data_IF_045777965813
#
_entry.id   IF_045777965813
#
_cell.length_a   1.000
_cell.length_b   1.000
_cell.length_c   1.000
_cell.angle_alpha   90.00
_cell.angle_beta   90.00
_cell.angle_gamma   90.00
#
_symmetry.space_group_name_H-M   'P 1'
#
loop_
_entity.id
_entity.type
_entity.pdbx_description
1 polymer ?
#
# COMPACT_ATOMS: atom_id res chain seq x y z
N UNK A 1 4.20 -55.77 12.88
CA UNK A 1 4.94 -55.31 14.29
C UNK A 1 6.52 -55.43 14.47
N UNK A 2 6.89 -53.90 13.91
CA UNK A 2 7.97 -53.15 15.15
C UNK A 2 8.07 -51.78 14.78
N UNK A 3 7.64 -50.65 15.43
CA UNK A 3 7.76 -49.83 15.68
C UNK A 3 9.22 -48.87 15.19
N UNK A 4 9.12 -47.57 14.19
CA UNK A 4 10.10 -46.83 14.31
C UNK A 4 9.90 -45.99 15.16
N UNK A 5 11.21 -45.77 15.89
CA UNK A 5 11.23 -45.02 17.36
C UNK A 5 11.38 -43.26 16.54
N UNK A 6 10.76 -42.21 17.08
CA UNK A 6 11.29 -41.12 17.01
C UNK A 6 12.33 -40.70 17.55
N UNK A 7 12.95 -39.74 16.35
CA UNK A 7 14.39 -38.95 16.85
C UNK A 7 14.32 -37.50 17.76
N UNK A 8 15.46 -37.17 18.56
CA UNK A 8 15.03 -36.60 19.77
C UNK A 8 15.04 -34.92 19.40
N UNK A 9 14.22 -34.18 19.54
CA UNK A 9 14.20 -32.65 19.48
C UNK A 9 15.01 -31.99 20.03
N UNK A 10 16.32 -31.28 19.48
CA UNK A 10 17.02 -30.34 20.20
C UNK A 10 17.17 -28.47 20.24
N UNK A 11 16.76 -29.00 21.27
CA UNK A 11 16.02 -27.32 21.68
C UNK A 11 18.20 -26.55 21.49
N UNK A 12 17.78 -25.17 20.93
CA UNK A 12 19.22 -24.07 20.64
C UNK A 12 19.31 -23.34 21.85
N UNK A 13 18.98 -24.01 23.38
CA UNK A 13 20.00 -23.38 24.14
C UNK A 13 20.63 -24.35 25.13
N UNK A 14 21.32 -24.79 25.01
CA UNK A 14 22.63 -25.02 25.84
C UNK A 14 23.56 -26.24 25.18
N UNK A 15 24.51 -24.93 24.56
CA UNK A 15 25.98 -24.95 24.38
C UNK A 15 26.72 -23.95 23.39
N UNK A 16 27.78 -23.64 24.34
CA UNK A 16 28.91 -24.49 24.69
C UNK A 16 29.63 -23.39 25.85
N UNK A 17 30.01 -23.69 26.56
CA UNK A 17 30.73 -22.36 28.19
C UNK A 17 32.40 -23.47 27.76
N UNK A 18 33.34 -22.42 27.77
CA UNK A 18 34.73 -23.01 28.11
C UNK A 18 35.57 -22.70 26.74
N UNK A 19 36.52 -21.68 26.68
CA UNK A 19 38.17 -21.60 27.49
C UNK A 19 38.50 -20.43 27.71
N UNK A 20 39.42 -20.64 28.77
CA UNK A 20 39.49 -19.31 29.38
C UNK A 20 41.32 -18.71 29.17
N UNK A 21 41.71 -17.42 28.71
CA UNK A 21 42.74 -16.39 29.22
C UNK A 21 43.89 -16.99 28.61
N UNK A 22 44.80 -16.12 27.85
CA UNK A 22 45.92 -16.07 27.37
C UNK A 22 46.13 -14.03 27.01
N UNK A 23 46.57 -14.05 27.87
CA UNK A 23 47.46 -12.77 28.11
C UNK A 23 48.32 -12.36 27.10
N UNK A 24 49.19 -11.83 25.88
CA UNK A 24 50.03 -10.76 25.62
C UNK A 24 50.01 -10.20 24.33
N UNK A 25 50.61 -8.32 24.52
CA UNK A 25 51.17 -7.94 23.56
C UNK A 25 50.05 -7.10 22.70
N UNK A 26 50.12 -5.93 22.69
CA UNK A 26 49.41 -4.72 21.92
C UNK A 26 50.66 -4.73 20.78
N UNK A 27 49.81 -4.54 19.80
CA UNK A 27 50.70 -4.72 18.42
C UNK A 27 50.23 -4.25 17.31
N UNK A 28 50.55 -3.39 16.34
CA UNK A 28 49.81 -2.43 15.52
C UNK A 28 49.50 -2.48 14.28
N UNK A 29 48.22 -2.84 13.56
CA UNK A 29 47.93 -2.67 12.22
C UNK A 29 47.30 -1.72 12.03
N UNK A 30 47.52 -0.40 11.58
CA UNK A 30 47.37 0.12 11.22
C UNK A 30 48.65 0.82 10.13
N UNK A 31 48.17 -0.11 8.97
CA UNK A 31 49.09 0.41 7.34
C UNK A 31 47.95 0.37 6.33
N UNK A 32 47.96 1.51 5.58
CA UNK A 32 46.48 2.20 4.47
C UNK A 32 47.21 0.54 3.42
N UNK A 33 46.34 0.37 2.64
CA UNK A 33 46.39 0.50 1.06
C UNK A 33 45.70 1.41 0.44
N UNK A 34 46.42 2.41 -0.07
CA UNK A 34 45.97 2.97 -0.79
C UNK A 34 46.29 2.34 -2.03
N UNK A 35 45.21 2.31 -2.98
CA UNK A 35 45.31 2.05 -4.37
C UNK A 35 44.53 3.12 -4.55
N UNK A 36 46.01 3.79 -5.84
CA UNK A 36 45.45 4.43 -6.65
C UNK A 36 44.25 3.88 -7.70
N UNK A 37 43.38 4.14 -7.69
CA UNK A 37 42.20 3.51 -8.42
C UNK A 37 41.79 5.19 -8.97
N UNK A 38 42.31 5.63 -9.93
CA UNK A 38 40.93 6.67 -10.50
C UNK A 38 39.40 6.25 -10.74
N UNK A 39 39.17 7.42 -10.27
CA UNK A 39 37.96 7.54 -10.22
C UNK A 39 36.64 7.20 -11.51
N UNK A 40 36.75 5.93 -11.54
CA UNK A 40 35.83 5.54 -12.80
C UNK A 40 34.39 6.98 -12.56
N UNK A 41 34.73 7.38 -13.36
CA UNK A 41 33.63 8.10 -13.83
C UNK A 41 32.15 7.48 -14.05
N UNK A 42 31.56 6.72 -12.87
CA UNK A 42 30.63 6.20 -12.70
C UNK A 42 29.52 7.16 -13.53
N UNK A 43 28.93 6.97 -14.48
CA UNK A 43 27.70 7.69 -14.73
C UNK A 43 26.29 7.51 -14.07
N UNK A 44 26.12 9.03 -13.61
CA UNK A 44 25.58 9.26 -12.25
C UNK A 44 24.34 8.51 -12.04
N UNK A 45 24.75 7.39 -10.92
CA UNK A 45 23.58 6.89 -10.75
C UNK A 45 22.56 7.85 -9.98
N UNK A 46 21.45 7.61 -10.68
CA UNK A 46 19.88 8.76 -10.55
C UNK A 46 19.19 8.34 -9.24
N UNK A 47 19.38 9.69 -8.45
CA UNK A 47 18.97 9.20 -7.06
C UNK A 47 17.83 8.63 -6.88
N UNK A 48 17.85 7.92 -5.91
CA UNK A 48 16.13 7.46 -5.44
C UNK A 48 15.53 8.65 -5.76
N UNK A 49 14.38 8.59 -6.07
CA UNK A 49 13.43 9.03 -6.13
C UNK A 49 12.23 9.40 -5.03
N UNK A 50 11.40 10.48 -4.75
CA UNK A 50 10.27 10.84 -4.05
C UNK A 50 9.35 10.34 -4.72
N UNK A 51 8.42 9.75 -4.56
CA UNK A 51 7.04 9.21 -4.97
C UNK A 51 5.95 10.63 -5.21
N UNK A 52 5.39 10.82 -6.07
CA UNK A 52 4.54 11.17 -7.17
C UNK A 52 3.16 10.35 -6.78
N UNK A 53 1.99 11.19 -6.35
CA UNK A 53 0.94 10.77 -5.75
C UNK A 53 -0.27 11.25 -6.67
N UNK A 54 -0.95 11.41 -7.45
CA UNK A 54 -1.99 11.55 -8.52
C UNK A 54 -3.31 10.97 -8.24
N UNK A 55 -4.67 11.78 -7.64
CA UNK A 55 -6.09 11.25 -7.63
C UNK A 55 -6.73 11.73 -9.22
N UNK A 56 -7.46 10.36 -8.93
CA UNK A 56 -8.50 11.01 -9.81
C UNK A 56 -10.11 10.31 -8.95
N UNK A 57 -11.15 11.29 -9.07
CA UNK A 57 -10.79 12.84 -9.34
C UNK A 57 -9.92 13.46 -8.76
N UNK A 58 -9.52 15.03 -9.04
CA UNK A 58 -8.14 15.52 -8.54
C UNK A 58 -8.42 15.79 -7.16
N UNK A 59 -7.53 16.14 -6.27
CA UNK A 59 -7.65 16.43 -4.76
C UNK A 59 -8.45 17.51 -4.89
N UNK A 60 -9.37 17.29 -3.59
CA UNK A 60 -10.07 18.92 -3.57
C UNK A 60 -12.12 19.16 -4.67
N UNK A 61 -11.99 17.93 -5.26
CA UNK A 61 -13.29 18.03 -6.08
C UNK A 61 -14.49 17.76 -5.27
N UNK A 62 -15.14 19.03 -6.32
CA UNK A 62 -16.61 19.33 -5.50
C UNK A 62 -17.44 18.41 -6.53
N UNK A 63 -18.82 18.18 -6.50
CA UNK A 63 -19.82 18.08 -7.20
C UNK A 63 -19.64 16.31 -8.25
N UNK A 64 -18.64 15.43 -7.03
CA UNK A 64 -18.50 14.58 -7.89
C UNK A 64 -19.63 13.93 -7.85
N UNK A 65 -19.20 12.42 -9.28
CA UNK A 65 -21.02 11.82 -9.32
C UNK A 65 -20.55 10.60 -8.83
N UNK A 66 -21.27 10.20 -8.16
CA UNK A 66 -20.98 9.03 -7.19
C UNK A 66 -20.67 7.74 -7.84
N UNK A 67 -20.78 7.60 -8.95
CA UNK A 67 -20.41 6.34 -10.03
C UNK A 67 -19.43 6.53 -10.87
N UNK A 68 -18.80 7.69 -11.04
CA UNK A 68 -17.13 7.92 -11.46
C UNK A 68 -16.14 7.20 -11.21
N UNK A 69 -15.42 6.81 -11.43
CA UNK A 69 -14.42 6.36 -10.98
C UNK A 69 -13.46 6.85 -10.12
N UNK A 70 -13.37 6.37 -9.20
CA UNK A 70 -12.14 6.91 -8.09
C UNK A 70 -11.05 6.04 -7.54
N UNK A 71 -9.76 6.85 -7.80
CA UNK A 71 -8.63 6.06 -7.79
C UNK A 71 -7.39 7.01 -7.12
N UNK A 72 -6.53 6.47 -6.58
CA UNK A 72 -5.41 7.08 -6.12
C UNK A 72 -4.48 6.67 -7.18
N UNK A 73 -3.42 6.65 -7.67
CA UNK A 73 -2.14 6.34 -8.34
C UNK A 73 -0.73 6.83 -7.88
N UNK A 74 0.03 5.95 -7.95
CA UNK A 74 1.55 6.30 -7.51
C UNK A 74 2.82 6.00 -8.84
N UNK A 75 3.58 6.64 -8.70
CA UNK A 75 4.46 7.37 -9.30
C UNK A 75 6.15 7.26 -8.65
N UNK A 76 7.26 6.56 -8.81
CA UNK A 76 8.47 6.62 -8.01
C UNK A 76 8.03 5.95 -6.30
N UNK A 77 7.55 5.37 -6.47
CA UNK A 77 6.95 4.32 -5.35
C UNK A 77 5.55 3.49 -5.27
N UNK A 78 5.43 3.31 -4.02
CA UNK A 78 4.00 2.42 -3.55
C UNK A 78 3.44 2.34 -2.81
N UNK A 79 2.14 2.07 -2.60
CA UNK A 79 0.76 2.20 -1.59
C UNK A 79 1.00 1.07 -0.49
N UNK A 80 1.73 1.46 0.92
CA UNK A 80 1.59 0.70 1.89
C UNK A 80 0.03 0.11 2.41
N UNK A 81 -0.61 1.36 3.19
CA UNK A 81 -1.95 1.29 3.23
C UNK A 81 -2.54 2.00 2.46
N UNK A 82 -3.86 1.80 2.53
CA UNK A 82 -4.53 3.09 1.08
C UNK A 82 -6.22 2.90 1.62
N UNK A 83 -6.95 3.87 2.09
CA UNK A 83 -7.99 3.76 2.34
C UNK A 83 -8.99 4.90 1.82
N UNK A 84 -10.34 4.77 1.29
CA UNK A 84 -11.10 6.21 1.25
C UNK A 84 -11.96 6.19 2.66
N UNK A 85 -11.96 7.55 3.18
CA UNK A 85 -13.04 7.03 4.43
C UNK A 85 -14.06 7.86 4.05
N UNK A 86 -15.29 7.78 4.19
CA UNK A 86 -16.58 8.68 3.93
C UNK A 86 -16.18 9.45 5.98
N UNK A 87 -17.77 10.27 5.65
CA UNK A 87 -17.61 11.40 6.89
C UNK A 87 -17.57 10.71 8.50
N UNK A 88 -18.38 9.33 8.36
CA UNK A 88 -18.40 8.39 9.34
C UNK A 88 -16.93 7.65 9.58
N UNK A 89 -16.14 7.67 9.12
CA UNK A 89 -14.66 7.08 9.07
C UNK A 89 -14.76 5.63 8.75
N UNK A 90 -15.59 5.63 8.30
CA UNK A 90 -15.90 3.95 7.18
C UNK A 90 -14.75 3.60 6.18
N UNK A 91 -14.55 2.94 5.81
CA UNK A 91 -13.87 2.50 5.09
C UNK A 91 -14.84 1.88 3.29
N UNK A 92 -14.30 2.91 2.17
CA UNK A 92 -15.27 2.09 0.79
C UNK A 92 -14.64 1.21 0.76
N UNK A 93 -14.63 -0.21 -0.18
CA UNK A 93 -14.35 -1.15 -0.52
C UNK A 93 -13.73 -0.49 -2.06
N UNK A 94 -12.19 -1.22 -1.98
CA UNK A 94 -11.57 -0.47 -3.21
C UNK A 94 -10.62 -1.62 -2.88
N UNK A 95 -9.91 -1.69 -4.38
CA UNK A 95 -8.86 -2.89 -4.91
C UNK A 95 -7.33 -2.57 -4.73
N UNK A 96 -6.29 -2.57 -4.49
CA UNK A 96 -5.23 -2.32 -4.30
C UNK A 96 -4.86 -3.60 -5.81
N UNK A 97 -4.10 -3.05 -6.88
CA UNK A 97 -3.16 -3.69 -8.07
C UNK A 97 -2.17 -4.55 -7.22
N UNK A 98 -1.94 -5.32 -7.54
CA UNK A 98 -0.43 -6.66 -7.84
C UNK A 98 0.42 -5.21 -7.42
N UNK A 99 0.54 -4.58 -8.20
CA UNK A 99 2.10 -4.01 -8.15
C UNK A 99 1.92 -2.78 -7.08
N UNK A 100 1.25 -2.49 -6.57
CA UNK A 100 0.48 -1.60 -5.51
C UNK A 100 0.67 -0.21 -5.96
N UNK A 101 0.72 0.10 -6.83
CA UNK A 101 0.91 1.62 -7.41
C UNK A 101 -0.43 2.30 -7.97
N UNK A 102 -1.73 1.52 -7.71
CA UNK A 102 -2.89 1.84 -7.96
C UNK A 102 -4.37 1.37 -6.59
N UNK A 103 -4.51 2.09 -6.82
CA UNK A 103 -5.91 1.77 -5.67
C UNK A 103 -7.10 2.60 -6.00
N UNK A 104 -8.16 1.44 -6.71
CA UNK A 104 -9.38 2.31 -7.00
C UNK A 104 -10.55 1.82 -6.75
N UNK A 105 -11.57 2.47 -6.32
CA UNK A 105 -13.09 1.99 -5.27
C UNK A 105 -13.28 1.19 -6.25
N UNK A 106 -14.46 0.24 -5.58
CA UNK A 106 -15.05 -1.48 -6.11
C UNK A 106 -16.77 -1.01 -5.72
N UNK A 107 -16.75 0.28 -5.50
CA UNK A 107 -18.52 0.47 -4.87
C UNK A 107 -19.04 2.05 -5.24
N UNK A 108 -20.04 1.90 -5.43
CA UNK A 108 -20.54 3.48 -5.89
C UNK A 108 -20.14 4.43 -4.29
N UNK A 109 -20.20 5.26 -4.77
CA UNK A 109 -20.39 6.38 -3.28
C UNK A 109 -21.58 6.44 -2.80
N UNK A 110 -21.43 7.25 -1.85
CA UNK A 110 -23.44 7.82 -1.79
C UNK A 110 -22.82 9.78 -1.92
N UNK A 111 -24.51 10.45 -2.16
CA UNK A 111 -24.30 11.33 -2.61
C UNK A 111 -24.26 12.51 -0.81
N UNK A 112 -23.63 13.77 -1.47
CA UNK A 112 -23.98 14.37 -0.59
C UNK A 112 -23.05 14.49 0.63
N UNK A 113 -21.73 13.27 0.53
CA UNK A 113 -20.45 12.86 1.11
C UNK A 113 -19.50 13.38 1.58
N UNK A 114 -18.57 13.74 1.98
CA UNK A 114 -17.00 13.79 1.81
C UNK A 114 -16.13 12.63 2.19
N UNK A 115 -15.51 12.45 1.15
CA UNK A 115 -14.25 11.44 1.19
C UNK A 115 -12.96 12.05 1.56
N UNK A 116 -12.24 11.25 2.34
CA UNK A 116 -10.88 11.38 2.37
C UNK A 116 -9.65 10.02 2.71
N UNK A 117 -8.84 10.33 1.68
CA UNK A 117 -8.23 9.27 1.63
C UNK A 117 -7.46 9.86 2.76
N UNK A 118 -6.65 7.65 2.86
CA UNK A 118 -6.13 7.53 4.08
C UNK A 118 -4.65 6.84 3.77
N UNK A 119 -3.64 6.95 4.59
CA UNK A 119 -2.90 6.01 4.04
C UNK A 119 -1.62 6.25 4.35
N UNK A 120 -0.11 5.94 3.26
CA UNK A 120 1.24 5.90 3.36
C UNK A 120 1.31 5.16 1.74
N UNK A 121 2.37 6.30 1.42
CA UNK A 121 2.74 6.01 0.04
C UNK A 121 4.84 5.76 0.35
N UNK A 122 5.12 5.05 -0.34
CA UNK A 122 6.87 4.67 0.42
C UNK A 122 7.74 5.15 -0.94
N UNK A 123 8.47 5.76 -0.94
CA UNK A 123 9.26 6.26 -2.53
C UNK A 123 10.22 5.67 -2.50
N UNK A 124 10.96 5.30 -3.90
CA UNK A 124 12.45 4.92 -4.12
C UNK A 124 12.98 5.39 -3.05
N UNK A 125 13.20 6.44 -2.63
CA UNK A 125 14.27 7.10 -1.38
C UNK A 125 14.08 6.35 -0.15
N UNK A 126 13.69 5.52 0.12
CA UNK A 126 12.73 4.47 1.30
C UNK A 126 12.09 5.86 2.55
N UNK A 127 11.49 7.06 1.91
CA UNK A 127 10.66 7.79 2.61
C UNK A 127 9.45 7.76 2.76
N UNK A 128 8.64 7.52 3.93
CA UNK A 128 6.86 7.78 3.53
C UNK A 128 6.52 8.56 3.67
N UNK A 129 5.81 8.77 3.16
CA UNK A 129 4.58 10.40 3.29
C UNK A 129 3.27 9.64 3.11
N UNK A 130 2.45 10.78 3.91
CA UNK A 130 0.43 10.18 3.77
C UNK A 130 0.25 10.61 2.77
N UNK A 131 -1.11 10.20 2.57
CA UNK A 131 -2.15 10.32 1.53
C UNK A 131 -2.82 11.44 2.26
N UNK A 132 -2.91 12.56 1.25
CA UNK A 132 -3.81 13.99 1.75
C UNK A 132 -4.76 14.24 1.12
N UNK A 133 -5.11 13.50 0.09
CA UNK A 133 -6.34 14.11 -1.26
C UNK A 133 -7.85 13.62 -0.50
N UNK A 134 -8.75 14.50 -0.84
CA UNK A 134 -9.84 14.48 -0.46
C UNK A 134 -10.95 14.51 -1.92
N UNK A 135 -12.42 14.00 -1.60
CA UNK A 135 -13.26 14.49 -2.64
C UNK A 135 -14.84 14.81 -2.03
N UNK A 136 -15.71 15.04 -2.41
CA UNK A 136 -16.99 15.42 -2.71
C UNK A 136 -17.87 15.30 -3.59
N UNK A 137 -19.09 14.85 -3.17
CA UNK A 137 -19.60 14.08 -3.93
C UNK A 137 -20.95 15.34 -4.12
N UNK A 138 -21.95 14.98 -5.07
CA UNK A 138 -22.80 16.04 -5.42
C UNK A 138 -24.22 15.93 -4.59
N UNK A 139 -24.80 17.37 -4.08
CA UNK A 139 -25.64 16.98 -3.16
C UNK A 139 -27.31 17.08 -4.24
N UNK A 140 -27.49 15.85 -4.58
CA UNK A 140 -29.07 16.14 -4.93
C UNK A 140 -30.05 17.05 -4.43
N UNK A 141 -30.80 17.75 -5.46
CA UNK A 141 -31.93 18.71 -4.49
C UNK A 141 -32.70 17.59 -4.52
N UNK A 142 -33.58 16.47 -5.36
CA UNK A 142 -33.94 15.48 -4.70
C UNK A 142 -33.64 14.13 -5.33
N UNK A 143 -33.81 13.31 -5.04
CA UNK A 143 -33.78 12.08 -4.96
C UNK A 143 -34.88 11.33 -5.62
N UNK A 144 -35.12 10.76 -7.25
CA UNK A 144 -36.17 10.43 -7.37
C UNK A 144 -36.13 8.53 -7.78
N UNK A 145 -36.94 7.87 -7.13
CA UNK A 145 -37.17 6.99 -6.75
C UNK A 145 -37.89 5.68 -7.88
N UNK A 146 -37.56 4.78 -8.93
CA UNK A 146 -38.16 4.16 -9.65
C UNK A 146 -38.51 2.68 -8.94
N UNK A 147 -39.40 2.10 -9.81
CA UNK A 147 -40.14 1.02 -9.33
C UNK A 147 -40.12 0.49 -10.65
N UNK A 148 -39.99 -1.11 -10.58
CA UNK A 148 -40.43 -2.33 -11.40
C UNK A 148 -41.79 -2.56 -11.14
N UNK A 149 -43.15 -2.92 -11.78
CA UNK A 149 -43.88 -3.78 -11.30
C UNK A 149 -43.77 -4.58 -11.18
N UNK A 150 -42.82 -5.45 -12.08
CA UNK A 150 -42.53 -7.12 -12.07
C UNK A 150 -41.39 -7.44 -10.90
N UNK A 151 -41.26 -8.65 -10.76
CA UNK A 151 -40.46 -9.39 -9.78
C UNK A 151 -39.18 -9.78 -10.58
N UNK A 152 -38.24 -9.57 -10.08
CA UNK A 152 -36.42 -10.19 -10.46
C UNK A 152 -37.08 -11.93 -11.25
N UNK A 153 -36.92 -12.70 -12.25
CA UNK A 153 -36.95 -13.74 -12.87
C UNK A 153 -38.35 -14.19 -13.04
N UNK A 154 -39.33 -13.59 -12.67
CA UNK A 154 -40.82 -13.29 -12.70
C UNK A 154 -41.26 -14.00 -14.45
N UNK A 155 -41.69 -14.90 -14.74
CA UNK A 155 -42.54 -15.27 -16.10
C UNK A 155 -43.59 -14.50 -16.03
N UNK A 156 -43.97 -13.89 -17.39
CA UNK A 156 -44.96 -13.02 -17.35
C UNK A 156 -45.89 -13.13 -18.85
N UNK A 157 -46.75 -12.98 -18.93
CA UNK A 157 -48.18 -12.84 -20.39
C UNK A 157 -47.14 -11.83 -21.46
N UNK A 158 -47.46 -12.34 -22.69
CA UNK A 158 -46.59 -11.61 -23.80
C UNK A 158 -46.75 -10.02 -23.99
N UNK A 159 -47.92 -8.97 -22.84
CA UNK A 159 -47.75 -7.87 -23.02
C UNK A 159 -48.00 -7.51 -21.30
N UNK A 160 -47.24 -8.19 -20.43
CA UNK A 160 -46.82 -7.63 -19.26
C UNK A 160 -45.67 -6.62 -18.57
#
# INVERSE_FOLDING_TARGET
>A
MSPAHPLPSINRRRALAALAVGVVAPGALAACMSTDGKPSEAAGEDAPKAPTVTYEPSDGSVDVVPTVRVSVDVQDGWLQKVSLLNDSGNAVKGTLNRDRTSFTIAEPLGYGASYTWAGTVVGEDGKAVPLEGSLTTVTPATEVNGQFQLSDGQTVGVAA
#
